data_IF_996332527494
#
_entry.id   IF_996332527494
#
_cell.length_a   1.000
_cell.length_b   1.000
_cell.length_c   1.000
_cell.angle_alpha   90.00
_cell.angle_beta   90.00
_cell.angle_gamma   90.00
#
_symmetry.space_group_name_H-M   'P 1'
#
loop_
_entity.id
_entity.type
_entity.pdbx_description
1 polymer ?
#
# COMPACT_ATOMS: atom_id res chain seq x y z
N UNK A 1 -30.29 -31.83 -4.57
CA UNK A 1 -29.95 -31.29 -6.18
C UNK A 1 -30.01 -29.69 -6.12
N UNK A 2 -31.57 -29.14 -5.33
CA UNK A 2 -31.86 -27.29 -5.38
C UNK A 2 -31.46 -26.65 -4.82
N UNK A 3 -30.28 -26.90 -3.81
CA UNK A 3 -29.15 -26.01 -3.24
C UNK A 3 -28.01 -25.43 -3.74
N UNK A 4 -27.54 -26.90 -4.80
CA UNK A 4 -26.87 -25.91 -5.71
C UNK A 4 -26.40 -25.41 -6.42
N UNK A 5 -27.84 -25.15 -7.55
CA UNK A 5 -28.46 -23.63 -7.83
C UNK A 5 -28.10 -22.32 -7.35
N UNK A 6 -28.14 -22.48 -5.96
CA UNK A 6 -28.90 -21.37 -5.57
C UNK A 6 -27.15 -20.18 -5.16
N UNK A 7 -26.38 -21.68 -4.56
CA UNK A 7 -24.70 -21.05 -4.73
C UNK A 7 -24.08 -20.35 -5.66
N UNK A 8 -24.60 -21.03 -6.91
CA UNK A 8 -23.90 -20.27 -7.96
C UNK A 8 -24.59 -18.26 -8.47
N UNK A 9 -25.56 -18.45 -7.93
CA UNK A 9 -25.99 -17.02 -8.53
C UNK A 9 -25.03 -15.69 -7.19
N UNK A 10 -24.44 -16.08 -6.24
CA UNK A 10 -23.97 -14.86 -5.35
C UNK A 10 -22.67 -14.97 -5.76
N UNK A 11 -21.69 -15.30 -6.40
CA UNK A 11 -20.48 -14.19 -6.57
C UNK A 11 -21.10 -12.96 -7.11
N UNK A 12 -19.96 -12.16 -6.34
CA UNK A 12 -19.37 -11.10 -6.51
C UNK A 12 -19.46 -10.65 -8.54
N UNK A 13 -20.52 -9.94 -8.72
CA UNK A 13 -19.40 -9.24 -10.25
C UNK A 13 -18.96 -8.31 -9.90
N UNK A 14 -17.22 -8.95 -10.26
CA UNK A 14 -16.03 -8.18 -10.83
C UNK A 14 -16.36 -7.83 -11.93
N UNK A 15 -16.33 -6.14 -12.18
CA UNK A 15 -16.46 -5.40 -13.45
C UNK A 15 -16.62 -6.47 -14.46
N UNK A 16 -17.81 -5.38 -15.32
CA UNK A 16 -17.99 -6.11 -16.77
C UNK A 16 -16.69 -5.83 -17.56
N UNK A 17 -15.72 -6.33 -17.51
CA UNK A 17 -15.00 -6.80 -19.18
C UNK A 17 -15.42 -9.07 -19.88
N UNK A 18 -15.76 -8.70 -21.17
CA UNK A 18 -16.02 -10.03 -21.21
C UNK A 18 -15.02 -10.87 -21.04
N UNK A 19 -14.55 -11.33 -19.69
CA UNK A 19 -14.19 -12.76 -19.64
C UNK A 19 -14.19 -14.00 -20.92
N UNK A 20 -13.35 -14.11 -21.46
CA UNK A 20 -13.69 -15.11 -23.02
C UNK A 20 -14.25 -15.99 -22.77
N UNK A 21 -15.14 -16.81 -23.38
CA UNK A 21 -15.62 -18.08 -23.13
C UNK A 21 -14.38 -18.96 -22.89
N UNK A 22 -13.12 -19.11 -23.30
CA UNK A 22 -12.30 -19.85 -22.90
C UNK A 22 -11.73 -20.19 -21.76
N UNK A 23 -11.67 -18.46 -20.93
CA UNK A 23 -10.95 -18.35 -19.42
C UNK A 23 -11.96 -19.10 -18.93
N UNK A 24 -13.36 -18.99 -18.74
CA UNK A 24 -14.24 -19.70 -18.12
C UNK A 24 -14.62 -21.24 -18.25
N UNK A 25 -14.15 -21.90 -19.32
CA UNK A 25 -13.86 -23.25 -20.13
C UNK A 25 -12.61 -23.85 -19.19
N UNK A 26 -11.42 -22.92 -19.13
CA UNK A 26 -9.85 -23.56 -18.59
C UNK A 26 -10.41 -23.64 -16.54
N UNK A 27 -11.24 -22.51 -16.01
CA UNK A 27 -11.48 -22.55 -14.79
C UNK A 27 -12.55 -23.74 -14.86
N UNK A 28 -13.51 -23.65 -15.26
CA UNK A 28 -14.18 -25.15 -15.15
C UNK A 28 -13.70 -26.55 -15.18
N UNK A 29 -12.64 -26.58 -15.92
CA UNK A 29 -11.64 -27.90 -16.01
C UNK A 29 -10.45 -27.66 -14.92
N UNK A 30 -9.80 -26.91 -14.91
CA UNK A 30 -8.75 -26.61 -13.62
C UNK A 30 -9.75 -26.98 -12.09
N UNK A 31 -10.71 -26.58 -12.22
CA UNK A 31 -11.39 -26.36 -10.58
C UNK A 31 -11.67 -27.80 -9.58
N UNK A 32 -11.97 -28.88 -10.22
CA UNK A 32 -11.91 -30.57 -9.91
C UNK A 32 -10.88 -30.39 -9.02
N UNK A 33 -9.54 -30.38 -9.69
CA UNK A 33 -8.00 -30.38 -9.16
C UNK A 33 -7.56 -29.65 -7.85
N UNK A 34 -8.60 -28.48 -7.78
CA UNK A 34 -8.34 -27.61 -6.21
C UNK A 34 -8.49 -28.59 -5.42
N UNK A 35 -8.16 -29.34 -4.56
CA UNK A 35 -8.33 -29.28 -3.02
C UNK A 35 -8.93 -28.56 -2.10
N UNK A 36 -10.48 -28.60 -1.68
CA UNK A 36 -10.59 -27.69 -0.85
C UNK A 36 -11.60 -26.59 -1.65
N UNK A 37 -12.59 -26.37 -0.38
CA UNK A 37 -13.48 -25.18 -0.71
C UNK A 37 -12.48 -23.65 -0.31
N UNK A 38 -12.95 -22.84 -1.96
CA UNK A 38 -12.43 -21.28 -1.64
C UNK A 38 -13.25 -20.90 0.12
N UNK A 39 -12.03 -20.05 0.59
CA UNK A 39 -12.62 -19.34 2.02
C UNK A 39 -13.75 -19.07 1.23
N UNK A 40 -14.89 -18.47 2.02
CA UNK A 40 -15.68 -17.54 2.05
C UNK A 40 -15.28 -16.38 1.94
N UNK A 41 -15.51 -15.59 1.07
CA UNK A 41 -14.82 -13.83 0.54
C UNK A 41 -15.73 -13.50 2.00
N UNK A 42 -14.39 -13.15 2.56
CA UNK A 42 -14.77 -11.74 3.72
C UNK A 42 -14.56 -10.20 3.35
N UNK A 43 -14.75 -9.19 3.66
CA UNK A 43 -14.92 -8.06 3.43
C UNK A 43 -13.44 -7.87 3.61
N UNK A 44 -12.74 -6.87 2.18
CA UNK A 44 -11.61 -6.62 2.69
C UNK A 44 -11.47 -5.66 3.59
N UNK A 45 -10.02 -6.06 4.41
CA UNK A 45 -9.82 -4.91 5.77
C UNK A 45 -7.94 -4.29 5.65
N UNK A 46 -8.04 -3.04 6.23
CA UNK A 46 -7.02 -2.36 5.63
C UNK A 46 -7.45 -1.59 6.90
N UNK A 47 -5.74 -0.33 6.60
CA UNK A 47 -6.25 0.90 7.74
C UNK A 47 -6.35 2.28 6.97
N UNK A 48 -6.79 3.04 8.33
CA UNK A 48 -6.64 4.35 7.79
C UNK A 48 -5.89 5.06 8.69
N UNK A 49 -5.04 5.90 7.83
CA UNK A 49 -4.18 6.70 9.69
C UNK A 49 -4.49 8.34 9.20
N UNK A 50 -5.28 9.17 10.29
CA UNK A 50 -5.24 10.49 10.24
C UNK A 50 -3.71 10.91 11.15
N UNK A 51 -3.01 11.46 10.08
CA UNK A 51 -1.57 11.89 10.81
C UNK A 51 -2.49 13.15 11.50
N UNK A 52 -3.21 13.57 11.37
CA UNK A 52 -3.51 15.15 12.15
C UNK A 52 -3.81 14.92 13.91
N UNK A 53 -4.06 13.69 14.28
CA UNK A 53 -4.25 13.58 15.39
C UNK A 53 -3.32 12.65 15.98
N UNK A 54 -2.17 12.47 15.28
CA UNK A 54 -0.75 11.58 15.63
C UNK A 54 -0.11 12.28 16.66
N UNK A 55 0.84 12.00 17.56
CA UNK A 55 1.39 12.21 18.52
C UNK A 55 2.77 11.87 19.05
N UNK A 56 3.00 11.11 17.92
CA UNK A 56 4.47 10.41 17.58
C UNK A 56 5.03 9.66 18.87
N UNK A 57 3.88 9.12 19.74
CA UNK A 57 4.02 8.64 21.00
C UNK A 57 4.86 7.10 20.65
N UNK A 58 4.63 6.51 19.38
CA UNK A 58 5.59 5.12 19.38
C UNK A 58 4.74 3.85 19.58
N UNK A 59 3.59 3.93 20.51
CA UNK A 59 3.10 2.43 20.79
C UNK A 59 2.75 1.64 19.90
N UNK A 60 2.50 2.26 18.36
CA UNK A 60 2.10 1.36 17.49
C UNK A 60 3.71 0.39 17.39
N UNK A 61 4.51 1.07 17.08
CA UNK A 61 6.01 0.10 17.10
C UNK A 61 5.93 -0.70 17.91
N UNK A 62 5.79 -0.12 19.24
CA UNK A 62 6.16 -1.62 20.40
C UNK A 62 5.12 -2.50 20.08
N UNK A 63 3.96 -2.09 20.01
CA UNK A 63 2.85 -3.06 19.92
C UNK A 63 3.28 -3.70 18.87
N UNK A 64 3.79 -3.64 18.06
CA UNK A 64 3.91 -3.77 16.77
C UNK A 64 5.11 -5.44 16.73
N UNK A 65 5.98 -5.01 17.04
CA UNK A 65 7.09 -5.31 17.63
C UNK A 65 7.32 -6.84 18.63
N UNK A 66 5.96 -6.07 19.66
CA UNK A 66 6.22 -7.07 20.96
C UNK A 66 4.94 -8.15 20.01
N UNK A 67 3.61 -8.25 19.95
CA UNK A 67 3.09 -8.74 19.52
C UNK A 67 3.78 -9.72 18.28
N UNK A 68 4.72 -9.47 17.25
CA UNK A 68 4.97 -10.05 16.18
C UNK A 68 6.17 -10.75 16.53
N UNK A 69 6.89 -10.40 17.69
CA UNK A 69 8.01 -10.99 18.19
C UNK A 69 9.48 -10.61 17.58
N UNK A 70 9.50 -9.34 17.13
CA UNK A 70 10.37 -8.89 15.88
C UNK A 70 11.74 -8.73 17.22
N UNK A 71 12.69 -9.21 16.71
CA UNK A 71 14.33 -8.14 17.54
C UNK A 71 13.90 -6.95 17.20
N UNK A 72 15.35 -6.55 18.34
CA UNK A 72 15.29 -5.55 18.41
C UNK A 72 16.29 -4.63 17.62
N UNK A 73 16.47 -3.97 17.06
CA UNK A 73 17.30 -3.53 15.78
C UNK A 73 18.67 -2.53 16.06
N UNK A 74 18.81 -3.41 17.68
CA UNK A 74 20.59 -3.17 18.15
C UNK A 74 20.25 -1.31 19.31
N UNK A 75 21.09 -0.93 19.57
CA UNK A 75 21.94 0.32 20.05
C UNK A 75 21.97 1.30 19.05
N UNK A 76 21.56 2.19 18.27
CA UNK A 76 22.08 2.44 17.63
C UNK A 76 21.48 3.99 17.68
N UNK A 77 23.10 5.25 17.71
CA UNK A 77 22.54 6.71 17.76
C UNK A 77 23.06 7.17 16.76
N UNK A 78 20.95 7.15 16.20
CA UNK A 78 21.09 8.43 15.07
C UNK A 78 21.73 10.05 15.20
N UNK A 79 21.91 9.95 16.26
CA UNK A 79 21.56 11.58 16.21
C UNK A 79 20.17 12.44 16.53
N UNK A 80 19.06 11.89 16.13
CA UNK A 80 18.04 12.17 16.29
C UNK A 80 17.23 11.88 17.28
N UNK A 81 17.18 13.01 18.47
CA UNK A 81 16.18 12.50 19.82
C UNK A 81 15.21 12.36 19.96
N UNK A 82 14.46 11.86 18.86
CA UNK A 82 12.89 11.19 18.58
C UNK A 82 12.89 9.57 18.37
N UNK A 83 14.03 9.46 17.51
CA UNK A 83 13.96 8.07 16.79
C UNK A 83 15.62 7.78 16.35
N UNK A 84 15.94 6.53 16.84
CA UNK A 84 16.98 5.63 16.21
C UNK A 84 16.61 4.28 15.54
N UNK A 85 15.53 4.33 15.18
CA UNK A 85 15.06 3.34 14.26
C UNK A 85 15.01 3.94 12.54
N UNK A 86 14.87 5.09 12.22
CA UNK A 86 14.88 5.80 10.51
C UNK A 86 13.89 5.26 9.72
N UNK A 87 14.03 3.59 9.57
CA UNK A 87 13.12 3.60 8.78
C UNK A 87 13.02 2.30 9.04
N UNK A 88 11.50 1.38 8.21
CA UNK A 88 10.90 0.46 8.01
C UNK A 88 12.07 -0.28 8.07
N UNK A 89 12.02 -1.86 7.93
CA UNK A 89 13.04 -2.70 7.90
C UNK A 89 12.66 -4.49 8.00
N UNK A 90 13.58 -5.38 8.13
CA UNK A 90 12.83 -6.81 8.18
C UNK A 90 12.57 -6.96 9.73
N UNK A 91 13.25 -6.25 10.65
CA UNK A 91 12.64 -6.50 12.05
C UNK A 91 11.53 -4.73 12.46
N UNK A 92 11.33 -4.09 11.88
CA UNK A 92 10.71 -2.81 11.59
C UNK A 92 9.18 -2.90 10.93
N UNK A 93 8.13 -3.44 11.18
CA UNK A 93 7.48 -3.12 9.95
C UNK A 93 6.45 -2.29 10.55
N UNK A 94 6.51 -1.24 11.30
CA UNK A 94 5.66 0.09 11.52
C UNK A 94 7.05 0.61 11.96
N UNK A 95 6.77 1.84 11.52
CA UNK A 95 7.15 3.16 12.20
C UNK A 95 6.95 4.54 11.88
N UNK A 96 7.31 5.06 13.32
CA UNK A 96 6.73 6.44 13.44
C UNK A 96 8.08 7.52 12.71
N UNK A 97 7.43 7.91 11.48
CA UNK A 97 7.88 9.25 10.81
C UNK A 97 7.99 10.48 11.91
N UNK A 98 8.82 11.27 11.74
CA UNK A 98 8.74 12.50 12.67
C UNK A 98 9.26 13.54 11.18
N UNK A 99 8.37 14.49 11.24
CA UNK A 99 9.29 15.62 9.80
C UNK A 99 9.16 16.38 10.54
N UNK A 100 9.95 18.13 11.25
CA UNK A 100 9.93 18.88 11.46
C UNK A 100 10.23 19.81 9.63
N UNK A 101 9.50 20.78 10.50
CA UNK A 101 9.32 21.81 9.33
C UNK A 101 9.45 23.16 9.58
N UNK A 102 10.88 23.11 9.77
CA UNK A 102 10.73 24.93 10.49
C UNK A 102 11.26 25.87 9.12
N UNK A 103 10.70 27.23 9.30
CA UNK A 103 11.57 28.31 8.55
C UNK A 103 12.89 28.41 9.06
N UNK A 104 14.02 28.74 8.60
CA UNK A 104 15.30 28.92 8.20
C UNK A 104 15.31 30.58 8.34
N UNK A 105 14.41 30.95 8.26
CA UNK A 105 14.25 32.89 8.60
C UNK A 105 13.79 33.18 9.58
N UNK A 106 14.72 33.34 10.56
CA UNK A 106 14.58 34.40 11.95
C UNK A 106 13.37 35.37 10.96
N UNK A 107 12.74 35.94 12.14
CA UNK A 107 11.58 36.66 11.27
C UNK A 107 12.14 38.28 11.51
N UNK A 108 12.49 38.89 10.54
CA UNK A 108 12.51 39.66 10.69
C UNK A 108 11.82 41.02 10.89
N UNK A 109 12.45 41.70 11.80
CA UNK A 109 11.70 42.70 12.52
C UNK A 109 10.77 43.72 11.91
N UNK A 110 11.22 43.75 10.31
CA UNK A 110 10.50 44.15 9.48
C UNK A 110 9.29 43.73 8.73
N UNK A 111 9.09 42.55 8.95
CA UNK A 111 7.86 41.70 8.11
C UNK A 111 6.39 42.13 8.59
N UNK A 112 5.39 42.78 7.92
CA UNK A 112 4.58 43.46 8.29
C UNK A 112 3.21 42.48 8.87
N UNK A 113 2.76 42.44 9.72
CA UNK A 113 1.49 42.21 10.50
C UNK A 113 0.66 41.37 9.32
N UNK A 114 1.06 41.82 8.18
CA UNK A 114 -0.35 41.74 7.50
C UNK A 114 -0.01 40.37 6.70
N UNK A 115 1.75 40.01 6.52
CA UNK A 115 2.14 38.78 5.86
C UNK A 115 1.92 37.25 6.66
N UNK A 116 1.62 37.79 8.14
CA UNK A 116 1.69 36.56 9.06
C UNK A 116 0.47 35.92 9.45
N UNK A 117 -0.40 36.61 8.64
CA UNK A 117 -1.52 35.88 8.76
C UNK A 117 -2.46 35.17 7.41
N UNK A 118 -1.47 35.07 5.98
CA UNK A 118 -1.37 34.15 5.46
C UNK A 118 -0.85 33.29 4.58
N UNK A 119 0.33 32.65 5.72
CA UNK A 119 0.66 31.42 5.76
C UNK A 119 0.63 30.58 7.07
N UNK A 120 -0.02 29.16 7.26
CA UNK A 120 -0.18 28.51 7.94
C UNK A 120 1.24 28.44 9.04
N UNK A 121 1.17 28.37 10.10
CA UNK A 121 2.36 28.39 10.92
C UNK A 121 3.81 27.74 10.11
N UNK A 122 4.94 28.72 10.24
CA UNK A 122 5.91 27.94 9.34
C UNK A 122 6.77 26.89 10.53
N UNK A 123 6.49 26.94 11.33
CA UNK A 123 7.31 26.20 12.71
C UNK A 123 6.14 24.88 12.66
N UNK A 124 6.09 23.48 12.25
CA UNK A 124 5.45 22.68 12.35
C UNK A 124 5.65 21.47 12.37
N UNK A 125 5.46 20.44 13.30
CA UNK A 125 5.69 19.16 13.37
C UNK A 125 4.63 18.32 12.94
N UNK A 126 4.98 16.91 11.37
CA UNK A 126 4.28 16.23 11.06
C UNK A 126 4.72 15.05 11.87
N UNK A 127 3.77 13.95 11.53
CA UNK A 127 3.82 12.44 12.47
C UNK A 127 3.01 11.75 11.66
N UNK A 128 3.84 10.86 11.08
CA UNK A 128 2.96 9.54 10.37
C UNK A 128 3.00 7.92 11.25
N UNK A 129 2.27 7.58 11.14
CA UNK A 129 2.82 6.17 11.48
C UNK A 129 2.69 5.16 10.19
N UNK A 130 4.04 4.89 9.51
CA UNK A 130 4.43 4.22 8.31
C UNK A 130 4.34 2.73 8.64
N UNK A 131 3.87 1.92 7.02
CA UNK A 131 3.51 0.49 7.28
C UNK A 131 3.85 0.13 5.75
N UNK A 132 2.94 -1.00 5.78
CA UNK A 132 3.02 -1.97 4.71
C UNK A 132 1.68 -1.76 3.87
N UNK A 133 1.45 -0.81 2.43
CA UNK A 133 0.51 -0.07 2.12
C UNK A 133 -1.04 -0.98 1.75
N UNK A 134 -0.61 -2.51 1.84
CA UNK A 134 -1.33 -3.66 1.59
C UNK A 134 -2.25 -3.30 0.30
N UNK A 135 -1.62 -2.94 -0.82
CA UNK A 135 -2.06 -2.57 -2.21
C UNK A 135 -2.69 -3.39 -2.89
N UNK A 136 -4.42 -3.25 -3.61
CA UNK A 136 -4.66 -4.11 -3.90
C UNK A 136 -3.98 -4.85 -4.84
N UNK A 137 -3.75 -4.20 -6.28
CA UNK A 137 -2.84 -4.60 -7.31
C UNK A 137 -1.67 -4.47 -7.06
N UNK A 138 -0.58 -5.36 -5.74
CA UNK A 138 0.22 -5.11 -5.17
C UNK A 138 1.47 -5.78 -6.38
N UNK A 139 2.54 -4.88 -6.56
CA UNK A 139 3.28 -4.90 -7.41
C UNK A 139 4.24 -6.24 -6.82
N UNK A 140 5.00 -6.26 -5.33
CA UNK A 140 5.71 -7.36 -4.85
C UNK A 140 4.74 -8.52 -4.59
N UNK A 141 3.37 -8.66 -4.92
CA UNK A 141 2.41 -10.13 -5.55
C UNK A 141 2.86 -10.38 -6.55
N UNK A 142 2.69 -9.17 -7.83
CA UNK A 142 2.78 -9.63 -8.98
C UNK A 142 4.98 -9.99 -9.67
N UNK A 143 5.39 -9.36 -8.64
CA UNK A 143 6.83 -9.96 -8.65
C UNK A 143 7.33 -10.96 -8.11
N UNK A 144 6.91 -11.58 -7.23
CA UNK A 144 6.95 -12.52 -6.69
C UNK A 144 7.41 -13.96 -7.62
N UNK A 145 8.96 -14.73 -7.81
CA UNK A 145 8.84 -15.82 -8.83
C UNK A 145 8.55 -17.03 -8.16
N UNK A 146 8.25 -16.88 -7.01
CA UNK A 146 7.63 -18.41 -6.14
C UNK A 146 6.63 -18.30 -5.91
N UNK A 147 5.79 -17.20 -5.73
CA UNK A 147 4.47 -16.97 -5.33
C UNK A 147 4.52 -17.01 -3.70
N UNK A 148 5.21 -16.38 -3.05
CA UNK A 148 5.26 -16.50 -1.41
C UNK A 148 4.10 -15.46 -1.10
N UNK A 149 3.90 -14.80 -2.35
CA UNK A 149 3.31 -13.85 -1.46
C UNK A 149 1.79 -13.64 -2.36
N UNK A 150 1.11 -13.26 -1.43
CA UNK A 150 -0.69 -13.83 -1.49
C UNK A 150 -1.26 -13.04 -0.71
N UNK A 151 -2.69 -12.40 -1.12
CA UNK A 151 -4.15 -12.18 -1.05
C UNK A 151 -4.31 -13.12 -0.33
N UNK A 152 -4.21 -12.62 1.15
CA UNK A 152 -5.65 -13.94 2.13
C UNK A 152 -6.91 -13.46 2.10
N UNK A 153 -8.14 -14.12 2.61
CA UNK A 153 -8.88 -13.90 2.60
C UNK A 153 -9.91 -12.46 3.30
N UNK A 154 -8.70 -11.77 3.55
CA UNK A 154 -9.17 -10.31 3.83
C UNK A 154 -8.69 -9.27 2.88
N UNK A 155 -8.04 -9.79 2.18
CA UNK A 155 -7.34 -9.03 0.55
C UNK A 155 -6.39 -8.27 1.17
N UNK A 156 -5.23 -9.40 2.22
CA UNK A 156 -4.30 -8.27 2.99
C UNK A 156 -3.02 -9.23 1.92
N UNK A 157 -2.07 -8.16 1.91
CA UNK A 157 -1.06 -8.68 1.17
C UNK A 157 -0.21 -9.78 1.73
N UNK A 158 0.02 -10.74 1.68
CA UNK A 158 0.86 -11.83 3.15
C UNK A 158 2.17 -12.65 2.41
N UNK A 159 3.46 -12.33 3.40
CA UNK A 159 4.41 -13.39 2.69
C UNK A 159 4.32 -14.24 3.52
N UNK A 160 4.14 -15.68 2.36
CA UNK A 160 4.62 -17.04 3.27
C UNK A 160 6.07 -17.24 3.62
N UNK A 161 6.54 -17.45 4.55
CA UNK A 161 8.14 -17.31 4.88
C UNK A 161 8.85 -18.63 4.30
N UNK A 162 7.80 -19.48 4.80
CA UNK A 162 8.12 -21.19 3.86
C UNK A 162 8.48 -21.11 3.06
N UNK A 163 7.73 -20.63 2.23
CA UNK A 163 7.75 -20.50 0.78
C UNK A 163 8.87 -19.61 0.15
N UNK A 164 9.09 -18.44 1.16
CA UNK A 164 9.73 -17.63 0.23
C UNK A 164 11.33 -17.61 0.57
N UNK A 165 12.22 -17.85 -0.95
CA UNK A 165 13.37 -17.83 -1.69
C UNK A 165 14.63 -17.15 -0.96
N UNK A 166 13.65 -15.34 -1.01
CA UNK A 166 14.42 -14.61 -0.63
C UNK A 166 14.99 -13.43 -1.80
N UNK A 167 14.58 -13.94 -2.70
CA UNK A 167 15.35 -13.19 -4.26
C UNK A 167 15.37 -12.02 -3.95
N UNK A 168 14.44 -11.17 -3.15
CA UNK A 168 14.34 -9.42 -3.03
C UNK A 168 13.89 -9.06 -4.30
N UNK A 169 13.15 -9.77 -5.64
CA UNK A 169 11.90 -8.73 -6.41
C UNK A 169 11.17 -8.04 -5.81
N UNK A 170 10.73 -8.83 -5.02
CA UNK A 170 9.26 -8.10 -3.74
C UNK A 170 10.16 -6.71 -3.56
N UNK A 171 11.44 -6.68 -3.19
CA UNK A 171 12.18 -5.19 -2.48
C UNK A 171 11.97 -4.42 -3.44
N UNK A 172 12.48 -4.77 -4.82
CA UNK A 172 12.57 -3.76 -5.88
C UNK A 172 11.76 -3.66 -6.37
N UNK A 173 10.32 -3.72 -6.37
CA UNK A 173 9.08 -3.94 -7.03
C UNK A 173 8.05 -2.94 -6.18
N UNK A 174 8.63 -2.72 -4.47
CA UNK A 174 7.89 -1.76 -3.68
C UNK A 174 8.00 -0.87 -4.02
N UNK A 175 7.28 0.27 -4.47
CA UNK A 175 7.13 2.15 -4.35
C UNK A 175 7.38 2.50 -3.15
N UNK A 176 7.03 1.66 -1.76
CA UNK A 176 7.02 2.66 -0.84
C UNK A 176 8.71 1.86 -0.40
N UNK A 177 9.40 1.51 -0.49
CA UNK A 177 10.37 0.26 0.26
C UNK A 177 9.95 -0.40 1.17
N UNK A 178 8.95 -1.09 1.79
CA UNK A 178 8.74 -1.30 2.97
C UNK A 178 8.69 -2.79 3.24
N UNK A 179 9.33 -3.49 2.02
CA UNK A 179 10.00 -4.72 2.00
C UNK A 179 11.13 -4.91 2.86
N UNK A 180 11.76 -5.72 3.33
CA UNK A 180 13.44 -6.14 3.41
C UNK A 180 13.33 -6.97 3.99
N UNK A 181 14.62 -7.92 3.10
CA UNK A 181 15.36 -9.27 3.31
C UNK A 181 15.93 -8.93 4.79
N UNK A 182 15.84 -10.18 5.09
CA UNK A 182 16.22 -10.44 6.72
C UNK A 182 17.54 -11.20 6.47
N UNK A 183 18.82 -10.96 7.13
CA UNK A 183 19.91 -11.13 7.30
C UNK A 183 19.99 -12.62 8.03
N UNK A 184 19.05 -12.70 9.07
CA UNK A 184 19.12 -13.95 9.26
C UNK A 184 18.52 -15.19 9.34
N UNK A 185 17.95 -14.93 8.27
CA UNK A 185 16.48 -16.11 7.49
C UNK A 185 16.54 -16.28 6.21
N UNK A 186 17.34 -14.54 5.52
CA UNK A 186 17.36 -14.81 4.16
C UNK A 186 15.85 -14.54 3.50
N UNK A 187 14.61 -13.97 4.53
CA UNK A 187 13.40 -14.57 3.61
C UNK A 187 12.65 -12.89 3.83
N UNK A 188 12.45 -12.60 3.08
CA UNK A 188 11.60 -10.81 2.98
C UNK A 188 10.74 -11.00 3.73
N UNK A 189 10.28 -9.79 4.83
CA UNK A 189 9.50 -9.31 5.40
C UNK A 189 8.81 -7.98 5.53
N UNK A 190 7.79 -8.27 5.77
CA UNK A 190 6.64 -6.64 6.01
C UNK A 190 5.74 -6.72 6.88
N UNK A 191 4.94 -5.85 7.33
CA UNK A 191 3.76 -5.62 7.98
C UNK A 191 2.63 -6.57 7.49
N UNK A 192 2.07 -7.73 8.29
CA UNK A 192 1.48 -8.78 8.09
C UNK A 192 -0.55 -8.31 8.17
N UNK A 193 -0.25 -7.45 8.65
CA UNK A 193 -1.99 -6.90 9.14
C UNK A 193 -2.34 -7.42 10.62
N UNK A 194 -1.48 -7.83 11.14
CA UNK A 194 -1.61 -9.05 12.28
C UNK A 194 -2.82 -10.26 11.75
N UNK A 195 -2.17 -10.31 10.56
CA UNK A 195 -3.53 -11.63 10.02
C UNK A 195 -3.80 -12.73 11.07
N UNK A 196 -2.89 -13.07 12.06
CA UNK A 196 -3.06 -13.92 13.13
C UNK A 196 -3.97 -13.53 14.56
N UNK A 197 -4.18 -12.27 14.64
CA UNK A 197 -5.58 -11.44 15.42
C UNK A 197 -6.41 -11.36 14.83
N UNK A 198 -6.42 -11.04 13.24
CA UNK A 198 -7.71 -10.57 12.82
C UNK A 198 -8.35 -11.82 12.01
N UNK A 199 -7.86 -13.23 11.97
CA UNK A 199 -8.71 -14.34 12.34
C UNK A 199 -9.18 -14.97 13.47
N UNK A 200 -8.92 -14.32 14.42
CA UNK A 200 -9.24 -14.67 15.98
C UNK A 200 -10.46 -13.51 15.88
N UNK A 201 -10.88 -12.40 15.53
CA UNK A 201 -11.78 -11.27 15.29
C UNK A 201 -11.13 -10.46 16.01
N UNK A 202 -9.83 -10.21 16.03
CA UNK A 202 -9.16 -9.17 16.97
C UNK A 202 -8.74 -8.24 15.93
N UNK A 203 -8.75 -6.70 16.45
CA UNK A 203 -7.87 -5.96 15.61
C UNK A 203 -6.40 -5.87 15.71
N UNK A 204 -5.54 -5.35 15.03
CA UNK A 204 -4.32 -5.27 14.99
C UNK A 204 -3.66 -4.55 16.36
N UNK A 205 -2.06 -5.02 16.59
CA UNK A 205 -1.97 -4.77 17.74
C UNK A 205 -1.18 -2.96 17.95
N UNK A 206 -1.27 -2.56 16.52
CA UNK A 206 -0.96 -1.07 16.50
C UNK A 206 -2.02 -0.51 16.51
N UNK A 207 -3.58 -0.76 15.99
CA UNK A 207 -4.22 0.25 16.05
C UNK A 207 -4.65 0.06 17.51
N UNK A 208 -5.20 -0.91 18.24
CA UNK A 208 -5.40 -1.36 19.37
C UNK A 208 -4.56 -0.28 20.29
N UNK A 209 -3.02 -0.40 20.10
CA UNK A 209 -2.36 0.59 21.05
C UNK A 209 -2.64 1.45 20.67
N UNK A 210 -3.29 2.35 19.99
CA UNK A 210 -2.61 4.09 19.62
C UNK A 210 -3.67 4.61 20.44
N UNK A 211 -3.63 5.41 21.36
CA UNK A 211 -3.74 5.84 22.23
C UNK A 211 -4.50 7.59 21.56
N UNK A 212 -4.62 7.93 20.78
CA UNK A 212 -5.36 9.26 20.21
C UNK A 212 -6.43 8.19 18.76
N UNK A 213 -6.21 6.90 18.52
CA UNK A 213 -6.92 6.50 17.58
C UNK A 213 -6.87 7.46 16.07
N UNK A 214 -5.57 7.94 16.09
CA UNK A 214 -4.83 7.93 14.61
C UNK A 214 -4.95 6.73 13.49
N UNK A 215 -4.78 5.53 13.91
CA UNK A 215 -4.38 4.07 13.54
C UNK A 215 -5.98 3.70 13.50
N UNK A 216 -7.00 3.73 12.52
CA UNK A 216 -8.05 2.99 12.41
C UNK A 216 -7.94 1.77 11.77
N UNK A 217 -8.83 0.73 12.06
CA UNK A 217 -8.40 -0.64 11.54
C UNK A 217 -10.42 -1.05 11.11
N UNK A 218 -10.53 -1.71 9.94
CA UNK A 218 -12.06 -1.91 9.77
C UNK A 218 -12.12 -2.47 8.20
N UNK A 219 -13.25 -2.91 7.94
CA UNK A 219 -13.43 -2.81 6.35
C UNK A 219 -12.96 -1.78 5.73
N UNK A 220 -12.11 -1.38 4.68
CA UNK A 220 -11.57 -0.77 3.73
C UNK A 220 -12.64 0.55 3.21
N UNK A 221 -14.25 0.14 2.96
CA UNK A 221 -14.81 0.86 2.39
C UNK A 221 -15.71 1.62 3.66
N UNK A 222 -15.73 0.87 4.82
CA UNK A 222 -16.31 2.16 6.20
C UNK A 222 -15.29 3.15 5.94
N UNK A 223 -14.00 2.68 6.36
CA UNK A 223 -12.81 2.98 6.80
C UNK A 223 -12.32 4.43 5.68
N UNK A 224 -13.00 4.42 4.17
CA UNK A 224 -12.83 5.41 3.12
C UNK A 224 -14.47 6.17 3.61
N UNK A 225 -14.67 6.16 3.72
CA UNK A 225 -16.24 6.98 4.17
C UNK A 225 -16.00 7.72 5.77
N UNK A 226 -15.56 6.84 6.38
CA UNK A 226 -14.69 7.77 7.51
C UNK A 226 -14.19 8.67 7.60
N UNK A 227 -13.10 8.29 6.64
CA UNK A 227 -11.84 9.26 5.92
C UNK A 227 -12.79 10.38 5.32
N UNK A 228 -12.95 10.39 4.46
CA UNK A 228 -14.03 11.70 3.47
C UNK A 228 -14.57 12.47 4.50
N UNK A 229 -15.58 11.54 5.17
CA UNK A 229 -15.69 12.59 6.78
C UNK A 229 -15.03 13.52 7.18
N UNK A 230 -14.01 13.07 7.61
CA UNK A 230 -12.84 13.71 8.81
C UNK A 230 -12.33 14.66 7.72
N UNK A 231 -12.09 14.57 6.22
CA UNK A 231 -11.45 15.85 5.26
C UNK A 231 -12.33 16.44 5.34
N UNK A 232 -13.83 16.43 5.07
CA UNK A 232 -14.90 17.66 5.37
C UNK A 232 -15.07 18.30 6.48
N UNK A 233 -14.23 17.41 7.60
CA UNK A 233 -14.57 18.16 9.09
C UNK A 233 -13.63 19.39 9.06
N UNK A 234 -12.28 18.61 8.43
CA UNK A 234 -10.52 19.57 8.93
C UNK A 234 -10.61 20.73 7.71
N UNK A 235 -11.64 20.51 6.59
CA UNK A 235 -11.91 21.39 5.75
C UNK A 235 -12.85 22.35 6.66
N UNK A 236 -13.76 22.34 7.10
CA UNK A 236 -14.62 23.40 7.64
C UNK A 236 -13.92 23.50 9.02
N UNK A 237 -13.23 23.16 9.61
CA UNK A 237 -12.31 23.86 10.43
C UNK A 237 -11.17 24.73 9.95
N UNK A 238 -10.94 25.00 8.83
CA UNK A 238 -9.96 26.10 8.54
C UNK A 238 -8.60 24.87 7.72
N UNK A 239 -8.31 23.78 7.95
CA UNK A 239 -7.90 23.13 7.40
C UNK A 239 -8.08 22.44 5.77
N UNK A 240 -7.80 23.29 4.39
CA UNK A 240 -8.14 23.10 3.46
C UNK A 240 -6.89 22.10 2.97
N UNK A 241 -6.04 22.03 3.14
CA UNK A 241 -4.89 21.15 2.29
C UNK A 241 -5.06 19.36 3.10
N UNK A 242 -5.91 19.35 3.69
CA UNK A 242 -6.22 17.97 4.17
C UNK A 242 -6.63 17.42 3.61
N UNK A 243 -6.13 15.99 2.46
CA UNK A 243 -6.73 14.95 1.70
C UNK A 243 -6.24 13.74 1.74
N UNK A 244 -7.03 12.53 1.62
CA UNK A 244 -6.47 11.23 1.05
C UNK A 244 -5.73 10.83 0.27
N UNK A 245 -5.07 9.99 0.77
CA UNK A 245 -3.42 9.47 -0.22
C UNK A 245 -3.52 7.95 0.02
N UNK A 246 -3.82 7.87 -1.31
CA UNK A 246 -4.05 5.65 -1.62
C UNK A 246 -5.61 5.56 -0.74
N UNK A 247 -6.34 6.35 -1.15
CA UNK A 247 -7.93 5.76 -0.96
C UNK A 247 -8.34 5.20 -2.38
N UNK A 248 -8.05 5.90 -3.49
CA UNK A 248 -8.48 5.75 -4.52
C UNK A 248 -7.65 5.16 -5.58
N UNK A 249 -7.90 4.66 -6.87
CA UNK A 249 -7.14 4.46 -8.06
C UNK A 249 -6.20 5.32 -8.40
N UNK A 250 -5.08 5.55 -8.89
CA UNK A 250 -4.70 6.49 -9.91
C UNK A 250 -4.22 5.94 -11.46
N UNK A 251 -3.74 6.64 -12.43
CA UNK A 251 -3.55 6.43 -13.71
C UNK A 251 -2.35 5.27 -13.57
N UNK A 252 -1.62 5.63 -12.68
CA UNK A 252 -0.46 4.71 -12.88
C UNK A 252 -0.30 3.60 -11.19
N UNK A 253 -0.86 3.75 -10.44
CA UNK A 253 -1.64 3.26 -9.39
C UNK A 253 -2.69 2.44 -8.66
N UNK A 254 -3.04 1.28 -9.16
CA UNK A 254 -4.27 0.88 -7.56
C UNK A 254 -4.23 1.47 -6.21
N UNK A 255 -5.62 1.32 -5.73
CA UNK A 255 -5.84 1.97 -4.43
C UNK A 255 -5.45 0.84 -3.76
N UNK A 256 -5.09 1.37 -2.02
CA UNK A 256 -4.54 0.94 -1.01
C UNK A 256 -5.51 0.49 -0.23
N UNK A 257 -5.56 -0.73 0.43
CA UNK A 257 -5.93 -1.01 1.49
C UNK A 257 -5.61 -0.57 2.84
N UNK A 258 -3.99 0.29 2.91
CA UNK A 258 -3.71 1.26 3.60
C UNK A 258 -3.71 2.47 3.51
N UNK A 259 -4.39 3.47 3.99
CA UNK A 259 -4.65 4.91 3.37
C UNK A 259 -4.10 5.85 4.50
N UNK A 260 -3.85 6.97 3.70
CA UNK A 260 -3.55 8.44 4.64
C UNK A 260 -4.63 9.37 4.50
N UNK A 261 -4.89 10.10 5.97
CA UNK A 261 -5.24 11.37 5.60
C UNK A 261 -3.62 12.43 5.77
N UNK A 262 -3.55 13.15 4.56
CA UNK A 262 -2.02 13.82 4.79
C UNK A 262 -2.71 15.22 4.62
N UNK A 263 -1.72 16.36 5.28
CA UNK A 263 -1.92 17.66 5.75
C UNK A 263 -0.78 18.39 4.45
N UNK A 264 0.05 17.69 4.07
CA UNK A 264 1.33 18.51 3.14
C UNK A 264 1.29 17.32 1.94
N UNK A 265 2.26 17.50 1.16
CA UNK A 265 2.78 16.48 0.01
C UNK A 265 3.16 15.52 0.39
N UNK A 266 3.10 13.70 -0.30
CA UNK A 266 3.16 12.52 0.21
C UNK A 266 4.93 12.72 0.15
N UNK A 267 5.49 13.53 -0.36
CA UNK A 267 6.99 13.33 -0.25
C UNK A 267 7.55 14.14 1.08
N UNK A 268 6.64 14.74 1.48
CA UNK A 268 7.38 15.17 2.94
C UNK A 268 6.81 14.44 3.92
N UNK A 269 6.35 13.02 3.82
CA UNK A 269 6.03 12.12 4.59
C UNK A 269 7.12 11.18 4.01
N UNK A 270 7.68 11.32 2.65
CA UNK A 270 8.59 10.39 2.39
C UNK A 270 7.71 9.22 1.58
N UNK A 271 6.85 9.56 1.16
CA UNK A 271 5.62 8.78 0.37
C UNK A 271 5.89 9.47 -1.36
N UNK A 272 5.66 8.45 -2.24
CA UNK A 272 5.72 9.06 -3.64
C UNK A 272 4.62 9.90 -3.96
N UNK A 273 5.07 10.81 -4.43
CA UNK A 273 4.21 11.95 -4.85
C UNK A 273 3.28 11.05 -6.41
N UNK A 274 3.66 10.23 -6.77
CA UNK A 274 2.99 9.40 -7.92
C UNK A 274 3.54 7.79 -7.89
N UNK A 275 3.01 6.88 -6.93
CA UNK A 275 3.69 5.61 -6.75
C UNK A 275 3.40 5.26 -8.31
N UNK A 276 4.17 4.54 -9.04
CA UNK A 276 4.13 3.65 -10.20
C UNK A 276 4.26 2.04 -10.05
N UNK A 277 2.78 1.30 -10.68
CA UNK A 277 3.00 -0.05 -10.69
C UNK A 277 2.80 -0.52 -12.16
N UNK A 278 4.31 -0.82 -12.67
CA UNK A 278 4.63 -1.49 -14.07
C UNK A 278 3.66 -2.61 -14.56
N UNK A 279 3.11 -3.13 -13.61
CA UNK A 279 2.14 -4.24 -13.85
C UNK A 279 0.74 -4.03 -14.45
N UNK A 280 0.67 -2.85 -14.43
CA UNK A 280 -0.91 -2.46 -15.01
C UNK A 280 -0.66 -1.77 -16.36
N UNK A 281 0.56 -1.27 -17.00
CA UNK A 281 0.86 -0.94 -17.66
C UNK A 281 1.47 -2.13 -19.17
N UNK A 282 1.70 -3.14 -18.49
CA UNK A 282 2.73 -4.30 -18.81
C UNK A 282 1.66 -5.19 -20.15
N UNK A 283 1.01 -5.20 -20.12
CA UNK A 283 -0.12 -5.90 -21.77
C UNK A 283 -0.05 -4.87 -22.70
N UNK A 284 -0.43 -3.94 -22.05
CA UNK A 284 -0.63 -2.64 -23.16
C UNK A 284 0.95 -2.22 -23.91
N UNK A 285 2.27 -1.94 -23.10
CA UNK A 285 2.94 -1.58 -23.67
C UNK A 285 3.32 -3.08 -24.65
N UNK A 286 3.31 -3.91 -24.01
CA UNK A 286 3.68 -5.11 -24.72
C UNK A 286 2.94 -5.36 -26.36
N UNK A 287 1.86 -5.13 -26.15
CA UNK A 287 0.63 -5.06 -27.09
C UNK A 287 1.47 -3.85 -28.28
N UNK A 288 1.70 -2.52 -27.81
CA UNK A 288 2.03 -1.52 -28.71
C UNK A 288 3.69 -1.42 -29.09
N UNK A 289 4.82 -2.83 -28.52
CA UNK A 289 5.74 -2.58 -29.08
C UNK A 289 6.04 -4.50 -30.12
N UNK A 290 4.81 -5.00 -29.96
CA UNK A 290 4.67 -5.86 -30.98
C UNK A 290 3.81 -5.28 -32.42
N UNK A 291 3.10 -4.75 -32.07
CA UNK A 291 2.45 -4.02 -33.15
C UNK A 291 3.64 -3.15 -34.02
N UNK A 292 4.35 -2.26 -33.10
CA UNK A 292 5.30 -1.02 -33.65
C UNK A 292 6.43 -2.44 -34.39
N UNK A 293 6.80 -3.69 -34.41
CA UNK A 293 7.27 -4.49 -34.60
C UNK A 293 6.80 -4.78 -36.00
N UNK A 294 5.81 -5.59 -36.11
CA UNK A 294 5.00 -6.18 -37.14
C UNK A 294 5.42 -5.03 -38.05
N UNK A 295 4.84 -3.54 -37.49
CA UNK A 295 4.65 -2.19 -39.03
C UNK A 295 6.28 -2.15 -39.77
N UNK A 296 7.27 -1.93 -38.56
CA UNK A 296 8.60 -2.27 -39.14
C UNK A 296 8.59 -3.09 -40.13
N UNK A 297 8.71 -4.58 -40.31
CA UNK A 297 8.87 -5.84 -40.74
C UNK A 297 8.12 -5.40 -41.92
N UNK A 298 6.50 -4.89 -42.04
CA UNK A 298 5.84 -4.64 -43.27
C UNK A 298 6.42 -3.45 -44.06
N UNK A 299 7.00 -2.46 -43.41
CA UNK A 299 7.86 -1.55 -44.12
C UNK A 299 9.23 -1.99 -44.89
N UNK A 300 9.63 -3.00 -44.02
CA UNK A 300 10.86 -3.55 -44.51
C UNK A 300 10.18 -4.61 -45.70
N UNK A 301 9.09 -5.03 -46.11
CA UNK A 301 9.00 -5.98 -47.02
C UNK A 301 8.24 -5.07 -48.39
N UNK A 302 7.76 -4.30 -47.80
CA UNK A 302 7.18 -3.02 -49.10
C UNK A 302 8.37 -1.98 -50.02
N UNK A 303 9.17 -2.03 -49.12
CA UNK A 303 10.84 -1.40 -49.60
C UNK A 303 11.65 -2.77 -50.32
N UNK A 304 11.49 -4.05 -49.58
CA UNK A 304 12.29 -4.64 -50.85
C UNK A 304 11.73 -5.14 -51.91
N UNK A 305 9.97 -5.41 -51.73
CA UNK A 305 9.21 -5.63 -52.89
C UNK A 305 9.47 -4.25 -53.86
N UNK A 306 9.29 -2.72 -53.42
CA UNK A 306 9.03 -2.22 -55.06
C UNK A 306 11.10 -1.85 -54.96
N UNK A 307 12.02 -2.47 -53.71
CA UNK A 307 13.24 -2.83 -54.98
C UNK A 307 13.56 -3.50 -55.76
N UNK A 308 12.82 -4.35 -55.95
CA UNK A 308 12.77 -5.64 -57.12
C UNK A 308 12.28 -6.07 -58.06
N UNK A 309 11.54 -4.90 -58.25
CA UNK A 309 10.11 -4.05 -59.43
C UNK A 309 11.15 -2.92 -60.02
#
# INVERSE_FOLDING_TARGET
MASREKQLSALPQTSDAPRGRLLELVERLIYPFRHGEPPEPRPATGFYTDTTVCIGCKACEVACKQWNQLPSDGFNWSGNSYDNTAELSATTWRHVKFIEQFSQELPSPLVSLDAAVADANPNRWLMMSDHCKHCLAAPCHQACPTGAIIHNEFENVYIQADICNGCSCCVASCPFGVITRSELGGHSHKCTLCYDRQRDGLEPACAKACPTQSIHFGPVEELREQARKRVEELHGRGVPQAYLYGDAPTDTYSEMHSFYLLVDRPSVYGLPDDPFNPWLHMMGDYARSVAGGLAAIAALLVVVFLLKS
#
